data_IF_976287163219
#
_entry.id   IF_976287163219
#
_cell.length_a   1.000
_cell.length_b   1.000
_cell.length_c   1.000
_cell.angle_alpha   90.00
_cell.angle_beta   90.00
_cell.angle_gamma   90.00
#
_symmetry.space_group_name_H-M   'P 1'
#
loop_
_entity.id
_entity.type
_entity.pdbx_description
1 polymer ?
#
# COMPACT_ATOMS: atom_id res chain seq x y z
N UNK A 1 5.88 21.35 8.36
CA UNK A 1 4.70 20.61 7.57
C UNK A 1 4.40 19.37 8.11
N UNK A 2 3.68 19.19 7.99
CA UNK A 2 3.29 17.40 8.32
C UNK A 2 4.26 16.12 7.63
N UNK A 3 3.91 14.99 8.21
CA UNK A 3 4.52 14.50 7.00
C UNK A 3 3.36 13.42 6.18
N UNK A 4 3.29 13.40 5.10
CA UNK A 4 2.31 12.47 4.67
C UNK A 4 2.54 11.50 4.35
N UNK A 5 1.13 10.75 4.76
CA UNK A 5 1.64 8.89 4.92
C UNK A 5 0.05 8.49 3.43
N UNK A 6 0.76 8.24 2.69
CA UNK A 6 -0.16 7.64 1.51
C UNK A 6 -0.54 6.48 1.19
N UNK A 7 -1.76 6.33 1.91
CA UNK A 7 -2.05 5.05 1.86
C UNK A 7 -2.84 4.14 0.70
N UNK A 8 -1.95 3.44 -0.05
CA UNK A 8 -2.17 3.04 -1.40
C UNK A 8 -2.41 1.78 -1.54
N UNK A 9 -3.67 1.28 -1.87
CA UNK A 9 -4.65 0.01 -1.17
C UNK A 9 -5.24 -0.36 -2.39
N UNK A 10 -5.75 -1.77 -2.16
CA UNK A 10 -6.59 -2.25 -3.53
C UNK A 10 -5.84 -4.25 -3.33
N UNK A 11 -7.15 -4.87 -4.15
CA UNK A 11 -6.33 -6.14 -4.34
C UNK A 11 -5.43 -6.83 -4.87
N UNK A 12 -4.45 -7.41 -4.78
CA UNK A 12 -3.15 -8.32 -5.48
C UNK A 12 -3.81 -8.10 -6.98
N UNK A 13 -2.46 -7.53 -7.16
CA UNK A 13 -2.41 -7.37 -8.69
C UNK A 13 -2.78 -5.72 -9.66
N UNK A 14 -3.28 -5.65 -8.91
CA UNK A 14 -3.77 -3.62 -9.15
C UNK A 14 -2.34 -3.37 -9.60
N UNK A 15 -1.11 -3.58 -9.44
CA UNK A 15 -0.05 -2.29 -9.61
C UNK A 15 0.37 -1.46 -8.10
N UNK A 16 -0.17 -1.81 -6.81
CA UNK A 16 0.06 -0.69 -5.83
C UNK A 16 1.75 -0.52 -5.88
N UNK A 17 2.38 -1.72 -6.24
CA UNK A 17 3.68 -1.25 -5.95
C UNK A 17 4.51 -0.56 -7.57
N UNK A 18 4.52 -1.37 -8.73
CA UNK A 18 4.74 -0.36 -10.13
C UNK A 18 4.49 0.93 -9.38
N UNK A 19 3.24 1.26 -9.45
CA UNK A 19 2.70 2.72 -9.04
C UNK A 19 3.29 3.43 -7.93
N UNK A 20 3.24 2.91 -6.86
CA UNK A 20 4.30 3.06 -5.96
C UNK A 20 5.56 3.68 -6.03
N UNK A 21 6.34 2.40 -6.63
CA UNK A 21 7.80 3.36 -6.74
C UNK A 21 7.68 4.74 -8.18
N UNK A 22 7.01 4.77 -8.97
CA UNK A 22 6.80 5.40 -9.75
C UNK A 22 6.48 6.85 -9.34
N UNK A 23 5.50 6.98 -8.35
CA UNK A 23 4.71 8.33 -7.26
C UNK A 23 6.32 8.48 -6.18
N UNK A 24 6.93 7.25 -5.96
CA UNK A 24 7.66 7.92 -4.74
C UNK A 24 9.49 8.49 -5.41
N UNK A 25 9.29 8.40 -6.91
CA UNK A 25 10.45 8.69 -7.96
C UNK A 25 9.83 10.15 -8.14
N UNK A 26 8.50 10.92 -8.39
CA UNK A 26 7.93 11.71 -8.94
C UNK A 26 7.64 12.60 -7.22
N UNK A 27 7.37 12.39 -6.44
CA UNK A 27 7.54 13.01 -4.78
C UNK A 27 8.75 13.12 -4.06
N UNK A 28 9.72 12.17 -4.11
CA UNK A 28 10.42 12.05 -3.76
C UNK A 28 10.36 11.21 -2.07
N UNK A 29 8.96 10.87 -1.72
CA UNK A 29 8.47 10.04 -1.13
C UNK A 29 8.83 9.00 -0.76
N UNK A 30 9.06 8.15 0.93
CA UNK A 30 9.55 7.21 0.51
C UNK A 30 8.98 5.66 0.45
N UNK A 31 9.07 4.91 0.14
CA UNK A 31 7.70 3.53 -0.16
C UNK A 31 8.52 2.38 0.96
N UNK A 32 7.48 2.71 1.66
CA UNK A 32 6.96 0.81 2.39
C UNK A 32 6.33 0.28 1.88
N UNK A 33 7.04 -0.79 1.10
CA UNK A 33 6.31 -1.88 0.43
C UNK A 33 5.92 -2.75 1.71
N UNK A 34 4.88 -3.46 1.47
CA UNK A 34 4.05 -4.19 2.62
C UNK A 34 4.68 -5.62 2.49
N UNK A 35 5.68 -6.15 1.09
CA UNK A 35 5.81 -7.53 1.16
C UNK A 35 7.32 -7.29 1.77
N UNK A 36 7.62 -6.55 2.28
CA UNK A 36 9.04 -6.52 2.92
C UNK A 36 8.95 -6.90 4.28
N UNK A 37 7.59 -5.86 5.10
CA UNK A 37 7.24 -6.86 6.17
C UNK A 37 6.94 -7.62 6.17
N UNK A 38 5.87 -8.49 5.35
CA UNK A 38 5.52 -9.49 5.46
C UNK A 38 6.43 -10.61 4.90
N UNK A 39 7.49 -10.27 4.52
CA UNK A 39 8.68 -11.73 3.84
C UNK A 39 9.54 -12.24 5.74
N UNK A 40 10.18 -10.53 6.00
CA UNK A 40 10.47 -10.56 7.06
C UNK A 40 9.79 -11.38 8.22
N UNK A 41 8.50 -11.20 8.75
CA UNK A 41 7.61 -12.04 9.46
C UNK A 41 7.48 -13.49 9.13
N UNK A 42 7.22 -13.77 7.94
CA UNK A 42 7.26 -15.15 7.26
C UNK A 42 8.31 -15.99 7.76
N UNK A 43 8.85 -15.06 7.54
CA UNK A 43 10.73 -16.07 8.05
C UNK A 43 11.00 -16.59 9.34
N UNK A 44 9.66 -16.04 10.44
CA UNK A 44 9.85 -16.01 11.48
C UNK A 44 8.36 -17.00 12.12
N UNK A 45 7.47 -16.76 11.65
CA UNK A 45 6.14 -17.40 11.60
C UNK A 45 5.26 -17.99 10.34
N UNK A 46 4.88 -18.81 11.13
CA UNK A 46 3.59 -19.04 9.51
C UNK A 46 2.87 -18.21 9.37
N UNK A 47 2.52 -17.41 7.74
CA UNK A 47 1.27 -16.61 7.20
C UNK A 47 0.20 -16.75 7.93
N UNK A 48 -0.73 -15.81 8.58
CA UNK A 48 -1.76 -16.25 9.13
C UNK A 48 -1.80 -16.25 11.02
N UNK A 49 -1.02 -16.72 11.50
CA UNK A 49 -0.87 -17.00 12.93
C UNK A 49 -0.63 -15.83 13.58
N UNK A 50 -1.09 -16.37 15.09
CA UNK A 50 -1.58 -14.88 15.85
C UNK A 50 -0.04 -14.35 16.28
N UNK A 51 1.24 -14.84 16.46
CA UNK A 51 2.63 -13.78 16.34
C UNK A 51 2.92 -12.90 14.79
N UNK A 52 2.61 -13.62 13.75
CA UNK A 52 2.79 -13.53 12.43
C UNK A 52 1.60 -12.15 12.12
N UNK A 53 0.42 -11.66 12.56
CA UNK A 53 -0.47 -11.01 12.95
C UNK A 53 0.20 -9.97 13.32
N UNK A 54 0.30 -10.06 14.75
CA UNK A 54 0.51 -9.19 15.72
C UNK A 54 2.56 -8.33 15.82
N UNK A 55 3.18 -9.18 15.11
CA UNK A 55 4.14 -8.82 14.81
C UNK A 55 3.81 -7.76 13.14
N UNK A 56 3.26 -8.23 12.44
CA UNK A 56 3.06 -7.87 11.21
C UNK A 56 2.67 -6.14 11.05
N UNK A 57 1.36 -6.30 11.94
CA UNK A 57 0.65 -4.97 12.72
C UNK A 57 1.86 -3.89 13.40
N UNK A 58 2.35 -4.54 13.65
CA UNK A 58 3.21 -4.06 14.92
C UNK A 58 4.58 -3.40 14.17
N UNK A 59 5.15 -3.75 13.23
CA UNK A 59 6.03 -3.05 12.30
C UNK A 59 5.40 -1.83 11.77
N UNK A 60 4.46 -2.77 10.68
CA UNK A 60 3.88 -1.30 9.56
C UNK A 60 3.61 0.05 10.56
N UNK A 61 3.05 -0.29 12.07
CA UNK A 61 2.46 1.29 12.59
C UNK A 61 3.75 2.07 13.25
N UNK A 62 4.73 1.32 13.83
CA UNK A 62 6.17 1.45 14.05
C UNK A 62 6.90 2.07 12.85
N UNK A 63 6.93 1.41 11.69
CA UNK A 63 7.78 2.32 10.67
C UNK A 63 7.13 3.72 10.24
N UNK A 64 5.75 3.30 10.34
CA UNK A 64 4.79 4.90 9.92
C UNK A 64 5.46 5.40 11.37
N UNK A 65 4.97 5.28 12.45
CA UNK A 65 5.63 6.39 13.84
C UNK A 65 7.07 6.73 13.32
N UNK A 66 7.94 6.12 13.09
CA UNK A 66 9.05 6.32 13.19
C UNK A 66 9.93 7.49 12.17
N UNK A 67 9.14 7.25 10.96
CA UNK A 67 8.92 8.03 9.27
C UNK A 67 7.91 9.48 10.17
N UNK A 68 7.59 9.61 10.89
CA UNK A 68 6.87 10.88 11.10
C UNK A 68 7.39 11.55 12.50
N UNK A 69 8.12 10.79 13.70
CA UNK A 69 9.11 11.15 14.53
C UNK A 69 10.30 11.95 13.66
N UNK A 70 10.67 11.13 12.75
CA UNK A 70 12.06 11.35 12.06
C UNK A 70 11.72 12.99 11.03
N UNK A 71 10.44 13.81 11.12
CA UNK A 71 9.80 14.70 9.82
C UNK A 71 10.14 13.79 8.39
N UNK A 72 9.79 13.23 8.31
CA UNK A 72 10.39 12.74 6.60
C UNK A 72 9.08 13.25 5.88
N UNK A 73 9.81 14.02 4.56
CA UNK A 73 8.21 14.41 3.94
C UNK A 73 6.61 13.82 3.25
N UNK A 74 7.51 12.89 3.39
CA UNK A 74 5.73 11.64 3.29
C UNK A 74 6.29 9.65 3.20
N UNK A 75 5.68 9.04 3.28
CA UNK A 75 5.41 8.18 3.30
C UNK A 75 4.48 7.36 2.11
N UNK A 76 4.71 6.79 1.24
CA UNK A 76 3.56 6.12 0.33
C UNK A 76 3.84 4.73 1.08
N UNK A 77 2.68 4.05 1.77
CA UNK A 77 2.51 2.51 1.93
C UNK A 77 1.66 1.62 1.13
N UNK A 78 2.11 0.54 0.42
CA UNK A 78 1.31 -0.13 -0.31
C UNK A 78 0.49 -1.55 0.85
N UNK A 79 -0.62 -1.28 0.51
CA UNK A 79 -1.73 -2.37 1.39
C UNK A 79 -2.43 -3.17 0.38
N UNK A 80 -2.28 -4.28 0.73
CA UNK A 80 -3.76 -5.22 -0.11
C UNK A 80 -4.60 -5.56 1.31
N UNK A 81 -6.34 -5.14 1.53
CA UNK A 81 -7.03 -5.90 2.32
C UNK A 81 -6.90 -7.17 2.19
N UNK A 82 -6.69 -8.02 3.22
CA UNK A 82 -6.90 -9.28 3.63
C UNK A 82 -7.32 -9.38 4.92
N UNK A 83 -7.80 -11.16 5.01
CA UNK A 83 -8.38 -11.60 6.23
C UNK A 83 -7.92 -11.33 7.04
N UNK A 84 -6.09 -12.14 7.40
CA UNK A 84 -5.44 -12.08 8.96
C UNK A 84 -5.12 -10.70 9.15
N UNK A 85 -5.63 -9.66 8.55
CA UNK A 85 -5.72 -8.21 9.23
C UNK A 85 -6.55 -7.86 10.53
N UNK A 86 -5.97 -7.19 11.58
CA UNK A 86 -7.33 -7.05 12.86
C UNK A 86 -8.36 -6.06 12.08
N UNK A 87 -9.26 -5.80 12.45
CA UNK A 87 -10.10 -4.56 12.30
C UNK A 87 -10.05 -3.39 12.88
N UNK A 88 -9.31 -3.36 14.09
CA UNK A 88 -8.46 -2.57 15.09
C UNK A 88 -7.16 -1.88 14.30
N UNK A 89 -6.66 -2.49 12.98
CA UNK A 89 -5.37 -1.72 12.43
C UNK A 89 -5.62 -0.67 11.73
N UNK A 90 -6.47 -0.16 11.21
CA UNK A 90 -6.68 0.82 10.28
C UNK A 90 -7.26 2.16 11.33
N UNK A 91 -7.86 1.76 12.28
CA UNK A 91 -8.55 2.86 13.67
C UNK A 91 -7.49 3.19 14.24
N UNK A 92 -6.27 2.19 14.71
CA UNK A 92 -5.17 2.39 15.23
C UNK A 92 -4.04 3.15 14.56
N UNK A 93 -3.86 2.83 12.99
CA UNK A 93 -3.43 3.77 12.44
C UNK A 93 -3.94 5.35 12.19
N UNK A 94 -4.93 5.47 12.02
CA UNK A 94 -5.63 6.51 12.37
C UNK A 94 -5.29 7.82 13.10
N UNK A 95 -5.34 6.92 14.63
CA UNK A 95 -5.38 7.47 15.93
C UNK A 95 -3.51 7.48 16.16
N UNK A 96 -2.62 7.11 15.84
CA UNK A 96 -1.34 7.24 16.20
C UNK A 96 -1.29 8.27 15.01
N UNK A 97 -1.43 8.72 13.48
CA UNK A 97 -0.58 9.48 13.15
C UNK A 97 -1.31 10.69 13.29
N UNK A 98 -2.85 10.67 13.79
CA UNK A 98 -3.05 12.11 13.94
C UNK A 98 -2.92 12.69 15.12
N UNK A 99 -2.39 11.42 15.63
CA UNK A 99 -1.88 12.04 17.37
C UNK A 99 -0.44 12.47 17.43
N UNK A 100 0.39 12.07 16.43
CA UNK A 100 1.72 13.03 15.68
C UNK A 100 1.50 13.89 14.57
N UNK A 101 0.36 14.29 14.66
CA UNK A 101 0.11 15.22 13.46
C UNK A 101 0.78 15.15 12.03
N UNK A 102 0.46 13.77 11.93
CA UNK A 102 0.81 13.93 10.45
C UNK A 102 -0.47 13.73 9.73
N UNK A 103 -0.58 13.46 8.52
CA UNK A 103 -1.86 13.53 7.27
C UNK A 103 -2.07 12.37 6.52
N UNK A 104 -3.09 11.66 6.94
CA UNK A 104 -3.15 10.30 6.29
C UNK A 104 -4.36 9.84 5.10
N UNK A 105 -3.83 9.85 3.66
CA UNK A 105 -4.69 9.91 2.88
C UNK A 105 -4.74 8.81 1.96
N UNK A 106 -6.12 8.00 1.91
CA UNK A 106 -6.33 6.50 1.24
C UNK A 106 -6.26 7.05 0.03
N UNK A 107 -6.10 6.18 -1.00
CA UNK A 107 -5.75 5.76 -2.53
C UNK A 107 -6.32 4.77 -2.63
N UNK A 108 -7.00 4.67 -3.33
CA UNK A 108 -7.60 2.90 -4.16
C UNK A 108 -7.44 2.41 -5.57
N UNK A 109 -6.66 1.56 -5.79
CA UNK A 109 -6.27 1.40 -6.78
C UNK A 109 -7.39 0.28 -6.89
N UNK A 110 -7.76 0.08 -8.75
CA UNK A 110 -8.78 -0.93 -9.05
C UNK A 110 -8.16 -1.69 -9.67
N UNK A 111 -8.82 -2.49 -10.13
CA UNK A 111 -8.36 -3.10 -11.92
C UNK A 111 -9.66 -4.08 -11.90
N UNK A 112 -9.93 -4.12 -13.42
CA UNK A 112 -10.92 -5.39 -13.85
C UNK A 112 -10.41 -6.65 -13.24
N UNK A 113 -11.31 -7.70 -13.28
CA UNK A 113 -10.75 -9.36 -13.21
C UNK A 113 -10.04 -9.97 -13.69
N UNK A 114 -10.41 -9.58 -15.05
CA UNK A 114 -9.65 -10.13 -16.19
C UNK A 114 -8.21 -9.80 -16.78
N UNK A 115 -7.66 -8.50 -16.08
CA UNK A 115 -6.56 -7.76 -16.44
C UNK A 115 -5.86 -8.63 -15.04
N UNK A 116 -6.43 -8.39 -13.92
CA UNK A 116 -6.15 -8.62 -12.71
C UNK A 116 -5.56 -10.13 -12.83
N UNK A 117 -6.01 -11.42 -13.31
CA UNK A 117 -5.51 -12.45 -13.71
C UNK A 117 -4.23 -12.83 -14.51
N UNK A 118 -4.37 -11.99 -15.43
CA UNK A 118 -3.42 -11.68 -16.39
C UNK A 118 -2.18 -11.47 -15.26
N UNK A 119 -2.67 -10.24 -14.91
CA UNK A 119 -1.49 -9.91 -14.17
C UNK A 119 -0.49 -10.66 -13.04
N UNK A 120 -1.82 -12.02 -12.42
CA UNK A 120 -1.34 -12.71 -11.50
C UNK A 120 -0.67 -13.63 -11.78
N UNK A 121 -0.32 -13.81 -13.39
CA UNK A 121 0.38 -15.36 -14.06
C UNK A 121 1.95 -14.64 -14.40
N UNK A 122 2.07 -13.33 -14.81
CA UNK A 122 2.86 -12.60 -15.21
C UNK A 122 4.27 -12.92 -14.27
N UNK A 123 5.56 -12.97 -14.87
CA UNK A 123 6.95 -14.07 -14.08
C UNK A 123 7.16 -12.61 -13.28
N UNK A 124 7.19 -11.22 -13.22
CA UNK A 124 7.32 -10.52 -12.41
C UNK A 124 7.00 -10.79 -10.84
N UNK A 125 6.10 -11.72 -10.84
CA UNK A 125 5.51 -11.85 -9.32
C UNK A 125 6.20 -12.57 -8.65
N UNK A 126 7.13 -12.83 -9.30
CA UNK A 126 7.99 -14.48 -8.86
C UNK A 126 8.92 -14.06 -7.55
N UNK A 127 9.78 -12.54 -7.38
CA UNK A 127 10.13 -12.28 -6.61
C UNK A 127 9.90 -11.76 -4.87
N UNK A 128 8.74 -12.12 -4.70
CA UNK A 128 8.20 -11.89 -3.05
C UNK A 128 7.25 -12.41 -2.31
N UNK A 129 7.16 -14.00 -3.06
CA UNK A 129 5.90 -14.80 -2.42
C UNK A 129 4.79 -14.46 -2.66
N UNK A 130 4.50 -13.41 -3.88
CA UNK A 130 3.26 -13.14 -4.32
C UNK A 130 2.28 -13.84 -4.78
N UNK A 131 0.31 -13.75 -3.98
CA UNK A 131 0.21 -15.01 -5.05
C UNK A 131 0.04 -14.61 -6.09
N UNK A 132 -0.34 -16.30 -6.98
CA UNK A 132 0.45 -16.05 -8.43
C UNK A 132 -0.76 -17.16 -9.30
N UNK A 133 -1.26 -18.60 -8.33
CA UNK A 133 -2.65 -18.87 -8.81
C UNK A 133 -3.40 -18.29 -8.75
N UNK A 134 -3.89 -18.09 -9.98
CA UNK A 134 -5.30 -17.67 -9.97
C UNK A 134 -6.57 -18.30 -9.57
N UNK A 135 -6.89 -19.84 -9.50
CA UNK A 135 -7.62 -20.14 -9.00
C UNK A 135 -8.11 -20.11 -7.39
N UNK A 136 -6.67 -20.20 -6.70
CA UNK A 136 -6.49 -19.80 -5.24
C UNK A 136 -6.98 -18.18 -5.30
N UNK A 137 -6.67 -17.41 -5.93
CA UNK A 137 -7.23 -15.82 -5.65
C UNK A 137 -8.55 -15.80 -6.51
N UNK A 138 -9.01 -16.77 -6.89
CA UNK A 138 -10.61 -16.41 -7.65
C UNK A 138 -11.17 -17.33 -6.14
N UNK A 139 -11.04 -18.12 -5.45
CA UNK A 139 -11.56 -18.62 -4.35
C UNK A 139 -11.26 -17.58 -3.23
N UNK A 140 -10.08 -17.47 -2.93
CA UNK A 140 -9.78 -16.37 -2.01
C UNK A 140 -11.13 -14.96 -1.77
N UNK A 141 -10.90 -14.74 -3.60
CA UNK A 141 -11.80 -13.40 -3.22
C UNK A 141 -13.37 -14.06 -3.58
N UNK A 142 -13.19 -15.03 -4.06
CA UNK A 142 -15.21 -15.12 -3.56
C UNK A 142 -15.35 -15.99 -1.94
N UNK A 143 -14.47 -15.78 -1.39
CA UNK A 143 -14.60 -16.20 -0.12
C UNK A 143 -14.55 -14.68 0.72
N UNK A 144 -14.17 -13.66 0.53
CA UNK A 144 -14.34 -12.43 0.46
C UNK A 144 -12.84 -12.12 1.57
N UNK A 145 -11.82 -12.90 1.62
CA UNK A 145 -10.49 -12.89 1.67
C UNK A 145 -9.67 -11.41 1.68
N UNK A 146 -10.30 -10.56 0.52
CA UNK A 146 -9.85 -9.34 0.35
C UNK A 146 -11.17 -8.18 1.01
N UNK A 147 -12.16 -8.76 1.62
CA UNK A 147 -13.00 -7.85 2.06
C UNK A 147 -12.53 -6.93 3.05
N UNK A 148 -11.93 -7.62 4.17
CA UNK A 148 -11.53 -6.89 5.31
C UNK A 148 -10.05 -6.97 5.30
N UNK A 149 -9.37 -5.42 6.74
CA UNK A 149 -10.21 -4.81 7.14
C UNK A 149 -11.24 -3.77 5.99
N UNK A 150 -12.41 -3.59 6.55
CA UNK A 150 -12.94 -2.64 6.07
C UNK A 150 -12.43 -1.13 5.77
N UNK A 151 -11.99 -0.95 4.70
CA UNK A 151 -11.32 0.21 4.71
C UNK A 151 -12.27 1.39 4.54
N UNK A 152 -11.42 2.91 5.09
CA UNK A 152 -11.97 3.69 4.78
C UNK A 152 -12.29 4.26 2.87
N UNK A 153 -13.57 5.27 3.26
CA UNK A 153 -13.51 5.78 2.23
C UNK A 153 -12.52 6.74 1.33
N UNK A 154 -11.85 5.75 -0.13
CA UNK A 154 -10.75 6.57 -0.49
C UNK A 154 -10.98 7.56 -1.22
N UNK A 155 -10.15 8.76 -0.99
CA UNK A 155 -10.37 10.63 -1.67
C UNK A 155 -9.95 10.13 -2.87
N UNK A 156 -9.38 9.30 -3.57
CA UNK A 156 -9.27 9.01 -4.92
C UNK A 156 -9.04 7.76 -5.31
N UNK A 157 -9.87 7.32 -6.37
CA UNK A 157 -9.70 5.96 -7.13
C UNK A 157 -9.29 6.19 -8.04
N UNK A 158 -8.27 5.16 -8.50
CA UNK A 158 -7.42 4.89 -9.90
C UNK A 158 -7.70 3.81 -10.30
N UNK A 159 -8.34 3.82 -11.91
CA UNK A 159 -8.92 2.28 -12.31
C UNK A 159 -7.65 2.23 -12.98
N UNK A 160 -6.73 1.23 -12.85
CA UNK A 160 -5.27 0.74 -13.55
C UNK A 160 -5.79 -0.53 -14.99
N UNK A 161 -7.18 -0.69 -15.06
CA UNK A 161 -7.16 -1.21 -16.06
C UNK A 161 -7.03 -0.92 -18.05
N UNK A 162 -5.85 -1.35 -18.17
CA UNK A 162 -5.50 -1.08 -19.47
C UNK A 162 -4.66 -0.13 -19.32
N UNK A 163 -4.49 0.95 -18.03
CA UNK A 163 -3.67 1.99 -17.84
C UNK A 163 -2.00 2.12 -17.95
N UNK A 164 -1.46 2.54 -18.42
CA UNK A 164 0.11 2.68 -17.93
C UNK A 164 0.43 2.95 -16.36
N UNK A 165 1.23 2.47 -15.63
CA UNK A 165 1.65 2.40 -14.19
C UNK A 165 1.78 4.16 -13.89
N UNK A 166 2.97 4.80 -14.89
CA UNK A 166 3.38 5.93 -15.08
C UNK A 166 2.09 7.36 -15.20
N UNK A 167 1.17 6.60 -16.35
CA UNK A 167 0.05 7.60 -16.08
C UNK A 167 -1.27 7.22 -14.71
N UNK A 168 -0.85 6.59 -13.84
CA UNK A 168 -1.39 5.97 -12.89
C UNK A 168 -1.24 6.92 -11.42
N UNK A 169 0.24 6.95 -11.78
CA UNK A 169 1.02 7.56 -10.41
C UNK A 169 1.10 8.83 -10.41
N UNK A 170 1.20 10.02 -11.76
CA UNK A 170 0.70 11.12 -12.34
C UNK A 170 -0.55 11.69 -11.64
N UNK A 171 -1.74 10.92 -12.08
CA UNK A 171 -2.92 11.28 -11.43
C UNK A 171 -3.07 11.05 -10.11
N UNK A 172 -2.14 10.61 -8.92
CA UNK A 172 -2.33 10.36 -7.35
C UNK A 172 -1.17 11.58 -7.09
N UNK A 173 -0.40 11.84 -8.18
CA UNK A 173 0.70 13.02 -7.87
C UNK A 173 -0.15 14.40 -8.10
N UNK A 174 -0.77 14.22 -9.16
CA UNK A 174 -1.94 15.53 -9.39
C UNK A 174 -2.93 16.04 -8.34
N UNK A 175 -3.00 15.05 -7.85
CA UNK A 175 -4.51 15.14 -6.71
C UNK A 175 -3.88 15.38 -5.45
N UNK A 176 -2.69 14.64 -5.37
CA UNK A 176 -1.89 15.66 -3.80
C UNK A 176 -1.37 16.67 -4.26
N UNK A 177 -1.16 17.43 -5.28
CA UNK A 177 -1.03 18.88 -5.26
C UNK A 177 -1.63 19.69 -5.29
N UNK A 178 -3.27 18.92 -5.64
CA UNK A 178 -4.73 20.05 -5.99
C UNK A 178 -4.54 20.55 -4.45
N UNK A 179 -4.52 18.70 -3.19
CA UNK A 179 -4.66 18.99 -2.14
C UNK A 179 -4.09 19.68 -1.37
N UNK A 180 -2.70 20.33 -2.30
CA UNK A 180 -2.25 21.56 -1.24
C UNK A 180 -1.11 20.40 -0.90
N UNK A 181 -0.60 19.33 -1.40
CA UNK A 181 0.44 18.68 -0.70
C UNK A 181 1.97 18.84 -1.97
N UNK A 182 2.63 19.45 -1.20
CA UNK A 182 4.13 20.20 -2.43
C UNK A 182 5.21 18.77 -1.47
N UNK A 183 5.23 18.10 -2.69
CA UNK A 183 6.21 16.98 -2.52
C UNK A 183 7.44 17.38 -3.21
N UNK A 184 8.37 17.63 -2.32
CA UNK A 184 9.64 18.22 -2.31
C UNK A 184 10.00 17.45 -3.16
N UNK A 185 10.61 17.38 -4.77
CA UNK A 185 11.21 16.58 -5.62
C UNK A 185 12.84 16.55 -5.03
N UNK A 186 13.28 15.44 -5.05
CA UNK A 186 14.69 14.72 -4.60
C UNK A 186 15.80 16.18 -5.47
N UNK A 187 16.75 16.68 -4.97
CA UNK A 187 17.52 16.80 -5.58
C UNK A 187 18.40 16.03 -5.78
N UNK A 188 19.02 15.73 -7.16
CA UNK A 188 19.96 14.61 -7.80
C UNK A 188 20.72 15.46 -7.49
N UNK A 189 20.93 14.45 -6.13
CA UNK A 189 22.97 14.24 -6.05
C UNK A 189 23.71 13.91 -7.22
N UNK A 190 24.24 15.33 -7.46
CA UNK A 190 25.37 15.72 -8.45
C UNK A 190 26.23 14.50 -7.72
#
# INVERSE_FOLDING_TARGET
MSTQIIFLFGRPGVGKLTVGELLSADTGYRLLHNHAVVDLVTSLFSFGSPPFVALREKLWLDAIDACITAKQSGVIMTFAPESTVTDEFIPTLKKRVTARRGALRFIELRCDDAQLETRLTAESRGKFGKLRDVNQFRQLDKDGAFDRPKMPAAELVVDTTGRDPLESAQLIANHLRQAGVNPRRRRKSS
#
